data_IF_875073836865
#
_entry.id   IF_875073836865
#
_cell.length_a   1.000
_cell.length_b   1.000
_cell.length_c   1.000
_cell.angle_alpha   90.00
_cell.angle_beta   90.00
_cell.angle_gamma   90.00
#
_symmetry.space_group_name_H-M   'P 1'
#
loop_
_entity.id
_entity.type
_entity.pdbx_description
1 polymer ?
#
# COMPACT_ATOMS: atom_id res chain seq x y z
N UNK A 1 5.45 -2.33 -24.89
CA UNK A 1 5.68 -3.42 -24.41
C UNK A 1 6.50 -2.61 -22.64
N UNK A 2 7.35 -2.05 -22.57
CA UNK A 2 7.88 -1.12 -21.40
C UNK A 2 6.92 -0.80 -20.66
N UNK A 3 5.66 -0.47 -20.97
CA UNK A 3 4.43 -0.38 -19.61
C UNK A 3 3.57 -1.67 -18.87
N UNK A 4 3.82 -2.40 -19.81
CA UNK A 4 3.25 -3.38 -19.53
C UNK A 4 3.94 -4.35 -18.34
N UNK A 5 5.97 -4.45 -18.82
CA UNK A 5 6.81 -4.94 -17.43
C UNK A 5 6.71 -3.76 -16.23
N UNK A 6 6.56 -2.24 -16.23
CA UNK A 6 6.37 -1.78 -14.87
C UNK A 6 4.80 -2.14 -14.58
N UNK A 7 4.11 -2.14 -14.80
CA UNK A 7 2.67 -2.52 -14.33
C UNK A 7 2.83 -4.13 -13.51
N UNK A 8 3.78 -5.23 -14.16
CA UNK A 8 3.92 -6.22 -13.64
C UNK A 8 4.68 -5.89 -12.65
N UNK A 9 5.87 -5.25 -12.41
CA UNK A 9 6.77 -5.03 -11.86
C UNK A 9 5.74 -4.28 -10.43
N UNK A 10 5.23 -3.51 -10.59
CA UNK A 10 4.67 -2.12 -9.46
C UNK A 10 3.75 -3.42 -8.67
N UNK A 11 3.40 -4.19 -9.73
CA UNK A 11 2.38 -5.44 -8.98
C UNK A 11 2.69 -6.50 -7.78
N UNK A 12 4.07 -6.90 -8.68
CA UNK A 12 5.08 -7.56 -7.92
C UNK A 12 5.78 -6.80 -6.40
N UNK A 13 6.12 -6.11 -6.86
CA UNK A 13 6.44 -5.20 -5.60
C UNK A 13 5.71 -4.45 -4.87
N UNK A 14 3.93 -4.64 -4.86
CA UNK A 14 3.09 -4.38 -3.88
C UNK A 14 2.72 -5.79 -3.63
N UNK A 15 2.91 -6.95 -3.69
CA UNK A 15 2.94 -8.33 -3.33
C UNK A 15 4.19 -8.60 -2.30
N UNK A 16 5.14 -8.06 -2.59
CA UNK A 16 6.58 -8.54 -1.76
C UNK A 16 6.10 -7.16 -1.00
N UNK A 17 5.70 -5.89 -0.82
CA UNK A 17 5.81 -5.04 0.00
C UNK A 17 4.60 -5.18 1.44
N UNK A 18 3.52 -6.10 0.50
CA UNK A 18 2.63 -6.35 1.12
C UNK A 18 2.74 -7.63 2.46
N UNK A 19 3.92 -8.03 1.95
CA UNK A 19 4.55 -9.12 2.80
C UNK A 19 5.17 -8.34 3.99
N UNK A 20 4.98 -7.56 4.72
CA UNK A 20 6.12 -7.16 5.69
C UNK A 20 5.21 -7.33 7.18
N UNK A 21 3.79 -8.46 6.70
CA UNK A 21 3.33 -8.66 7.98
C UNK A 21 3.08 -9.85 8.44
N UNK A 22 3.54 -10.39 9.50
CA UNK A 22 3.57 -12.17 9.79
C UNK A 22 2.53 -12.74 9.43
N UNK A 23 1.44 -11.88 10.06
CA UNK A 23 0.26 -12.73 9.84
C UNK A 23 0.03 -13.08 8.11
N UNK A 24 -0.07 -11.85 7.24
CA UNK A 24 -0.53 -11.98 5.66
C UNK A 24 1.23 -12.79 5.24
N UNK A 25 1.82 -13.05 5.74
CA UNK A 25 2.99 -14.00 5.00
C UNK A 25 2.39 -15.51 5.42
N UNK A 26 2.37 -15.54 6.48
CA UNK A 26 1.40 -16.59 7.06
C UNK A 26 0.34 -17.29 6.17
N UNK A 27 -0.46 -16.57 6.05
CA UNK A 27 -1.51 -16.67 5.31
C UNK A 27 -1.28 -16.80 3.61
N UNK A 28 -0.34 -16.06 3.77
CA UNK A 28 0.33 -16.60 1.38
C UNK A 28 0.83 -17.76 1.45
N UNK A 29 1.87 -18.04 2.53
CA UNK A 29 2.68 -19.49 2.38
C UNK A 29 1.38 -20.74 2.59
N UNK A 30 0.20 -20.44 3.62
CA UNK A 30 -0.51 -21.49 4.14
C UNK A 30 -1.47 -21.62 2.27
N UNK A 31 -1.41 -20.63 1.31
CA UNK A 31 -2.50 -20.86 0.47
C UNK A 31 -1.60 -21.38 -0.89
N UNK A 32 -0.45 -21.17 -0.89
CA UNK A 32 0.43 -21.74 -2.05
C UNK A 32 0.60 -22.94 -1.33
N UNK A 33 1.03 -23.83 -0.27
CA UNK A 33 0.53 -24.90 0.29
C UNK A 33 -0.46 -25.70 -0.02
N UNK A 34 -1.41 -24.91 0.13
CA UNK A 34 -2.67 -25.87 0.37
C UNK A 34 -3.24 -25.94 -1.81
N UNK A 35 -3.03 -24.56 -2.04
CA UNK A 35 -3.00 -24.50 -3.56
C UNK A 35 -2.75 -25.50 -4.30
N UNK A 36 -0.52 -26.30 -3.74
CA UNK A 36 -0.12 -26.62 -4.26
C UNK A 36 -0.84 -28.25 -4.29
N UNK A 37 -0.87 -28.49 -2.94
CA UNK A 37 -0.93 -29.83 -2.51
C UNK A 37 -2.53 -30.37 -3.05
N UNK A 38 -3.26 -29.76 -3.43
CA UNK A 38 -4.68 -29.74 -4.30
C UNK A 38 -4.50 -29.90 -5.99
N UNK A 39 -3.35 -29.16 -6.62
CA UNK A 39 -3.23 -29.57 -7.68
C UNK A 39 -2.46 -30.61 -7.87
N UNK A 40 -1.50 -31.44 -7.11
CA UNK A 40 -1.10 -32.79 -6.87
C UNK A 40 -1.69 -33.63 -7.02
N UNK A 41 -3.33 -33.58 -6.07
CA UNK A 41 -4.02 -34.43 -6.13
C UNK A 41 -4.82 -34.54 -7.48
N UNK A 42 -5.43 -33.37 -7.75
CA UNK A 42 -6.11 -33.20 -8.76
C UNK A 42 -5.55 -34.13 -10.31
N UNK A 43 -4.11 -33.68 -10.48
CA UNK A 43 -3.48 -34.23 -11.05
C UNK A 43 -3.22 -35.72 -11.15
N UNK A 44 -3.37 -36.77 -9.94
CA UNK A 44 -3.42 -37.74 -9.44
C UNK A 44 -4.56 -38.53 -9.93
N UNK A 45 -5.92 -38.06 -8.97
CA UNK A 45 -7.16 -38.52 -8.97
C UNK A 45 -7.85 -38.11 -10.89
N UNK A 46 -7.70 -36.95 -10.91
CA UNK A 46 -8.12 -36.47 -12.05
C UNK A 46 -7.87 -36.99 -13.44
N UNK A 47 -6.55 -37.00 -13.44
CA UNK A 47 -5.59 -37.25 -14.71
C UNK A 47 -5.50 -36.37 -15.38
N UNK A 48 -6.04 -34.63 -14.91
CA UNK A 48 -5.84 -33.34 -15.72
C UNK A 48 -3.94 -33.14 -15.78
N UNK A 49 -3.80 -32.36 -16.97
CA UNK A 49 -2.54 -31.76 -17.02
C UNK A 49 -2.55 -30.84 -15.43
N UNK A 50 -0.71 -30.48 -15.03
CA UNK A 50 -0.71 -29.42 -13.92
C UNK A 50 -1.24 -28.63 -14.45
N UNK A 51 -1.22 -27.70 -15.41
CA UNK A 51 -1.35 -26.57 -15.82
C UNK A 51 -3.17 -26.18 -15.16
N UNK A 52 -3.85 -27.19 -15.90
CA UNK A 52 -5.43 -27.41 -15.87
C UNK A 52 -5.84 -28.00 -14.56
N UNK A 53 -4.93 -28.72 -13.23
CA UNK A 53 -5.32 -28.53 -12.37
C UNK A 53 -5.22 -27.82 -11.22
N UNK A 54 -3.33 -26.73 -11.46
CA UNK A 54 -3.37 -25.25 -11.15
C UNK A 54 -5.12 -24.41 -11.08
N UNK A 55 -5.09 -24.59 -12.49
CA UNK A 55 -6.28 -23.33 -13.12
C UNK A 55 -7.47 -23.96 -11.92
N UNK A 56 -7.71 -24.98 -12.06
CA UNK A 56 -9.42 -25.55 -11.27
C UNK A 56 -8.67 -25.64 -9.78
N UNK A 57 -7.88 -25.42 -9.17
CA UNK A 57 -7.25 -25.08 -7.86
C UNK A 57 -7.68 -23.80 -7.53
N UNK A 58 -7.23 -22.79 -7.92
CA UNK A 58 -7.48 -21.74 -7.96
C UNK A 58 -8.63 -21.34 -8.37
N UNK A 59 -9.64 -21.96 -9.10
CA UNK A 59 -10.64 -21.19 -10.02
C UNK A 59 -11.96 -21.74 -8.60
N UNK A 60 -11.67 -23.11 -8.14
CA UNK A 60 -12.72 -23.17 -6.88
C UNK A 60 -12.62 -22.11 -5.66
N UNK A 61 -11.18 -21.28 -5.45
CA UNK A 61 -11.20 -20.11 -4.42
C UNK A 61 -11.30 -18.86 -4.65
N UNK A 62 -11.71 -18.48 -5.74
CA UNK A 62 -12.09 -16.91 -6.43
C UNK A 62 -13.18 -17.45 -7.72
N UNK A 63 -13.64 -15.86 -8.32
CA UNK A 63 -14.95 -15.92 -8.88
C UNK A 63 -14.80 -15.66 -10.71
N UNK A 64 -12.93 -16.70 -10.69
CA UNK A 64 -13.27 -16.68 -11.97
C UNK A 64 -13.62 -17.59 -12.83
N UNK A 65 -14.78 -18.79 -12.12
CA UNK A 65 -14.88 -19.86 -13.20
C UNK A 65 -14.46 -20.82 -13.32
N UNK A 66 -14.44 -22.08 -13.91
CA UNK A 66 -13.91 -23.23 -14.00
C UNK A 66 -13.95 -24.03 -15.21
N UNK A 67 -15.33 -23.22 -15.81
CA UNK A 67 -15.51 -23.47 -17.67
C UNK A 67 -15.72 -25.35 -17.17
N UNK A 68 -15.19 -25.42 -18.11
CA UNK A 68 -15.56 -26.98 -18.49
C UNK A 68 -14.74 -28.09 -17.40
N UNK A 69 -14.28 -27.70 -16.93
CA UNK A 69 -13.46 -28.53 -15.63
C UNK A 69 -13.83 -28.61 -14.21
N UNK A 70 -14.46 -30.11 -13.80
CA UNK A 70 -15.11 -30.33 -13.09
C UNK A 70 -15.17 -31.66 -12.18
N UNK A 71 -14.90 -32.38 -10.80
CA UNK A 71 -14.16 -33.13 -10.13
C UNK A 71 -15.21 -34.40 -11.10
N UNK A 72 -14.62 -35.22 -11.50
CA UNK A 72 -15.44 -36.23 -12.16
C UNK A 72 -15.70 -37.56 -10.52
N UNK A 73 -14.33 -37.94 -10.28
CA UNK A 73 -14.61 -39.09 -9.09
C UNK A 73 -15.17 -38.26 -7.90
N UNK A 74 -15.62 -39.31 -6.93
CA UNK A 74 -16.27 -39.26 -6.03
C UNK A 74 -15.37 -38.56 -4.64
N UNK A 75 -14.48 -39.12 -4.86
CA UNK A 75 -13.19 -38.70 -3.97
C UNK A 75 -12.60 -37.49 -4.28
N UNK A 76 -12.43 -36.97 -5.40
CA UNK A 76 -12.80 -35.36 -5.84
C UNK A 76 -13.37 -34.99 -5.67
N UNK A 77 -14.82 -34.91 -5.46
CA UNK A 77 -15.92 -34.17 -5.25
C UNK A 77 -16.04 -33.85 -3.86
N UNK A 78 -15.64 -34.67 -2.98
CA UNK A 78 -15.36 -34.88 -1.53
C UNK A 78 -14.64 -33.46 -0.57
N UNK A 79 -13.32 -33.52 -1.91
CA UNK A 79 -12.04 -33.03 -1.67
C UNK A 79 -12.13 -31.87 -1.90
N UNK A 80 -13.03 -31.44 -3.08
CA UNK A 80 -13.05 -30.14 -3.56
C UNK A 80 -13.98 -29.29 -2.47
N UNK A 81 -15.30 -30.02 -1.72
CA UNK A 81 -15.84 -29.34 -0.87
C UNK A 81 -15.26 -28.84 0.38
N UNK A 82 -13.96 -29.26 0.78
CA UNK A 82 -13.50 -29.38 1.90
C UNK A 82 -12.69 -28.20 1.53
N UNK A 83 -11.87 -28.56 0.63
CA UNK A 83 -10.95 -27.05 0.05
C UNK A 83 -11.54 -26.13 -0.18
N UNK A 84 -12.62 -26.10 -1.22
CA UNK A 84 -13.15 -25.18 -1.08
C UNK A 84 -13.25 -23.82 0.06
N UNK A 85 -14.20 -24.81 1.01
CA UNK A 85 -13.85 -23.89 2.45
C UNK A 85 -12.18 -23.43 3.10
N UNK A 86 -11.78 -23.53 2.92
CA UNK A 86 -10.14 -23.64 2.89
C UNK A 86 -9.47 -22.28 2.10
N UNK A 87 -9.49 -22.71 1.17
CA UNK A 87 -9.10 -22.38 0.02
C UNK A 87 -9.55 -20.48 0.18
N UNK A 88 -11.20 -20.54 0.17
CA UNK A 88 -11.51 -18.75 -0.52
C UNK A 88 -11.15 -18.45 0.90
N UNK A 89 -10.92 -18.79 2.70
CA UNK A 89 -10.89 -17.80 3.33
C UNK A 89 -9.95 -17.72 3.36
N UNK A 90 -8.31 -18.35 2.48
CA UNK A 90 -7.33 -18.08 2.59
C UNK A 90 -6.87 -16.95 1.21
N UNK A 91 -7.87 -16.95 0.03
CA UNK A 91 -7.57 -15.71 -1.26
C UNK A 91 -8.55 -14.97 -0.13
N UNK A 92 -9.46 -14.73 0.64
CA UNK A 92 -9.78 -13.44 1.09
C UNK A 92 -9.06 -12.66 2.04
N UNK A 93 -8.32 -13.57 3.00
CA UNK A 93 -6.90 -12.87 3.56
C UNK A 93 -6.04 -12.40 3.12
N UNK A 94 -5.35 -13.10 1.60
CA UNK A 94 -4.39 -12.74 0.80
C UNK A 94 -4.45 -11.09 0.72
N UNK A 95 -5.86 -11.45 -0.34
CA UNK A 95 -6.52 -10.15 -0.96
C UNK A 95 -6.74 -9.12 -0.72
N UNK A 96 -7.34 -9.44 0.94
CA UNK A 96 -7.36 -7.99 1.58
C UNK A 96 -6.44 -7.45 2.15
N UNK A 97 -5.35 -8.19 2.26
CA UNK A 97 -3.59 -7.61 2.97
C UNK A 97 -3.48 -6.80 1.02
N UNK A 98 -3.63 -7.56 0.03
CA UNK A 98 -3.40 -6.59 -0.57
C UNK A 98 -3.52 -5.36 -0.82
N UNK A 99 -4.78 -5.36 -0.90
CA UNK A 99 -6.14 -4.11 -1.01
C UNK A 99 -5.79 -3.22 -0.21
N UNK A 100 -5.02 -3.76 1.48
CA UNK A 100 -4.48 -2.48 2.41
C UNK A 100 -3.70 -2.12 2.01
N UNK A 101 -2.46 -3.10 1.69
CA UNK A 101 -1.11 -2.73 0.72
C UNK A 101 -1.36 -1.24 -0.47
N UNK A 102 -2.10 -1.31 -1.13
CA UNK A 102 -2.36 -0.30 -2.06
C UNK A 102 -2.76 0.80 -0.98
N UNK A 103 -3.99 1.00 -0.94
CA UNK A 103 -4.64 2.06 -0.40
C UNK A 103 -3.44 2.33 1.07
N UNK A 104 -2.68 1.87 1.65
CA UNK A 104 -1.94 2.49 2.41
C UNK A 104 -0.49 3.09 1.84
N UNK A 105 0.05 2.59 0.62
CA UNK A 105 1.08 3.41 -0.35
C UNK A 105 0.58 4.58 -0.91
N UNK A 106 -1.33 4.96 -1.09
CA UNK A 106 -1.47 5.96 -1.43
C UNK A 106 -1.90 7.17 -0.18
N UNK A 107 -2.25 6.68 1.07
CA UNK A 107 -2.53 7.76 1.80
C UNK A 107 -1.28 8.04 2.31
N UNK A 108 0.36 7.17 2.70
CA UNK A 108 1.33 7.90 2.77
C UNK A 108 1.66 8.60 2.32
N UNK A 109 1.35 8.93 0.69
CA UNK A 109 1.95 10.34 -0.56
C UNK A 109 1.27 11.62 -0.02
N UNK A 110 -0.11 11.22 0.53
CA UNK A 110 -0.99 12.48 0.51
C UNK A 110 -0.51 13.12 2.59
N UNK A 111 0.19 12.15 3.52
CA UNK A 111 0.56 12.49 4.26
C UNK A 111 2.31 13.05 4.67
N UNK A 112 2.77 12.44 3.37
CA UNK A 112 4.00 13.14 3.46
C UNK A 112 3.17 14.56 2.70
N UNK A 113 3.29 14.84 1.38
CA UNK A 113 2.89 16.43 1.48
C UNK A 113 2.26 17.19 2.02
N UNK A 114 0.66 16.93 3.13
CA UNK A 114 0.56 17.35 3.77
C UNK A 114 1.49 17.73 5.14
N UNK A 115 2.45 16.98 5.73
CA UNK A 115 3.45 17.49 6.13
C UNK A 115 4.56 18.32 5.84
N UNK A 116 4.87 18.47 4.67
CA UNK A 116 5.53 19.58 3.99
C UNK A 116 5.22 20.52 3.60
N UNK A 117 3.71 20.52 3.58
CA UNK A 117 2.78 21.80 3.21
C UNK A 117 2.98 22.36 5.18
N UNK A 118 2.77 21.46 6.29
CA UNK A 118 3.44 22.04 6.83
C UNK A 118 4.09 22.77 8.17
N UNK A 119 5.19 22.24 7.46
CA UNK A 119 6.74 22.94 7.64
C UNK A 119 6.35 24.49 6.88
N UNK A 120 6.33 24.64 5.95
CA UNK A 120 6.34 25.74 5.23
C UNK A 120 5.91 26.79 5.73
N UNK A 121 4.34 26.39 6.47
CA UNK A 121 3.17 27.19 7.21
C UNK A 121 4.21 27.81 8.46
N UNK A 122 4.85 26.80 9.39
CA UNK A 122 5.20 27.28 10.33
C UNK A 122 6.42 28.26 10.11
N UNK A 123 7.25 27.83 8.45
CA UNK A 123 8.56 28.43 8.33
C UNK A 123 8.35 30.17 8.02
N UNK A 124 7.45 30.07 7.39
CA UNK A 124 6.46 31.71 7.31
C UNK A 124 6.16 32.64 8.24
N UNK A 125 5.34 32.08 9.27
CA UNK A 125 4.93 32.75 10.41
C UNK A 125 6.32 33.04 11.35
N UNK A 126 7.11 31.53 11.27
CA UNK A 126 8.30 32.42 11.80
C UNK A 126 9.43 33.14 10.98
N UNK A 127 9.21 33.53 9.67
CA UNK A 127 9.88 34.82 9.20
C UNK A 127 9.04 36.21 9.49
N UNK A 128 7.49 35.69 9.25
CA UNK A 128 6.76 36.81 9.41
C UNK A 128 6.56 37.52 10.78
N UNK A 129 6.75 36.95 12.32
CA UNK A 129 6.90 37.13 13.82
C UNK A 129 8.60 37.55 13.73
N UNK A 130 9.64 37.33 12.92
CA UNK A 130 10.89 37.75 12.98
C UNK A 130 11.25 39.16 12.24
N UNK A 131 10.57 39.61 10.87
CA UNK A 131 10.20 40.86 10.66
C UNK A 131 9.62 41.91 11.08
N UNK A 132 8.41 40.85 11.95
CA UNK A 132 7.27 42.23 12.93
C UNK A 132 8.73 42.58 13.94
N UNK A 133 9.34 41.68 14.77
CA UNK A 133 10.57 41.91 16.13
C UNK A 133 11.25 43.28 15.28
N UNK A 134 11.41 42.56 14.24
CA UNK A 134 13.04 43.48 13.64
C UNK A 134 12.10 45.01 12.99
N UNK A 135 10.83 45.54 12.98
CA UNK A 135 10.25 46.42 12.66
C UNK A 135 10.05 47.22 14.29
N UNK A 136 9.65 46.05 15.25
CA UNK A 136 9.62 46.98 16.51
C UNK A 136 10.60 47.34 17.29
N UNK A 137 11.73 46.54 17.03
CA UNK A 137 13.30 46.87 17.45
C UNK A 137 13.53 48.14 16.97
N UNK A 138 13.39 48.30 15.47
CA UNK A 138 13.86 49.98 14.61
C UNK A 138 12.86 50.69 15.09
N UNK A 139 11.67 50.66 14.83
CA UNK A 139 10.78 51.51 15.62
C UNK A 139 11.05 52.21 17.11
N UNK A 140 11.85 51.16 18.05
CA UNK A 140 11.77 51.58 19.50
C UNK A 140 13.23 52.53 19.51
N UNK A 141 13.90 52.07 18.34
CA UNK A 141 15.62 52.88 18.27
C UNK A 141 15.12 54.35 17.44
N UNK A 142 14.43 54.29 16.70
CA UNK A 142 13.90 55.47 16.28
C UNK A 142 13.10 56.64 17.11
N UNK A 143 12.21 55.98 17.92
CA UNK A 143 11.96 56.24 19.53
C UNK A 143 12.94 57.20 20.18
N UNK A 144 13.90 56.36 20.73
CA UNK A 144 14.67 56.42 21.31
C UNK A 144 15.87 57.54 20.93
N UNK A 145 15.92 57.46 19.73
CA UNK A 145 16.85 58.70 18.45
C UNK A 145 15.74 60.16 18.60
N UNK A 146 14.46 59.46 18.82
CA UNK A 146 13.80 61.27 18.83
C UNK A 146 13.97 61.84 20.04
N UNK A 147 13.96 60.90 21.02
CA UNK A 147 13.64 61.07 22.96
C UNK A 147 15.17 62.03 23.15
N UNK A 148 16.31 61.38 22.55
CA UNK A 148 17.49 61.93 22.52
C UNK A 148 17.81 63.67 21.89
N UNK A 149 17.13 63.85 21.01
CA UNK A 149 17.15 65.11 20.82
C UNK A 149 17.96 65.39 19.40
N UNK A 150 18.40 64.34 18.90
CA UNK A 150 19.36 64.04 17.85
C UNK A 150 18.07 64.13 16.85
N UNK A 151 17.60 65.46 15.96
CA UNK A 151 17.39 65.62 14.80
C UNK A 151 18.34 64.90 13.98
N UNK A 152 18.01 63.87 13.28
CA UNK A 152 19.07 64.04 11.90
C UNK A 152 18.61 64.69 10.97
N UNK A 153 18.90 65.84 11.65
CA UNK A 153 18.55 67.20 10.16
C UNK A 153 20.01 67.07 9.56
N UNK A 154 20.49 66.92 8.35
CA UNK A 154 20.88 67.78 7.75
C UNK A 154 22.37 67.86 7.45
N UNK A 155 23.28 66.81 7.59
CA UNK A 155 24.54 67.09 6.59
C UNK A 155 24.37 66.09 5.45
N UNK A 156 24.36 67.05 4.33
CA UNK A 156 24.52 66.81 3.08
C UNK A 156 25.38 65.54 2.57
#
# INVERSE_FOLDING_TARGET
MVSLILMVKRLVDAVVTSWRDRVSRGAAISLVGTVTGATIFYTLTEKWSVLDSLFYAVSVGLPMGNGALGPTTTVSKIFTLIYALVVVGLFVAVGGSLAKATVKNTNRKVARVRRDDAHLEQEEMRLQKKEALLQEQADRVRREAARLGMTLEEDL
#
